data_IF_386116858734
#
_entry.id   IF_386116858734
#
_cell.length_a   1.000
_cell.length_b   1.000
_cell.length_c   1.000
_cell.angle_alpha   90.00
_cell.angle_beta   90.00
_cell.angle_gamma   90.00
#
_symmetry.space_group_name_H-M   'P 1'
#
loop_
_entity.id
_entity.type
_entity.pdbx_description
1 polymer ?
#
# COMPACT_ATOMS: atom_id res chain seq x y z
N UNK A 1 -17.61 12.75 4.01
CA UNK A 1 -15.89 13.48 4.67
C UNK A 1 -14.71 12.77 5.02
N UNK A 2 -12.96 12.91 4.37
CA UNK A 2 -12.17 12.14 4.83
C UNK A 2 -12.28 11.68 6.40
N UNK A 3 -12.29 10.78 7.28
CA UNK A 3 -12.02 10.36 8.61
C UNK A 3 -10.51 10.88 9.29
N UNK A 4 -9.46 11.01 8.37
CA UNK A 4 -8.35 11.34 8.67
C UNK A 4 -8.10 12.83 9.07
N UNK A 5 -8.65 13.67 8.37
CA UNK A 5 -8.93 15.33 8.31
C UNK A 5 -9.38 15.28 9.34
N UNK A 6 -10.54 14.59 9.39
CA UNK A 6 -11.53 15.48 10.77
C UNK A 6 -10.30 14.97 11.92
N UNK A 7 -10.10 13.86 11.89
CA UNK A 7 -9.41 13.69 13.30
C UNK A 7 -7.95 14.38 13.60
N UNK A 8 -7.66 15.03 12.58
CA UNK A 8 -6.39 15.94 12.13
C UNK A 8 -6.84 17.42 12.75
N UNK A 9 -8.26 17.78 12.65
CA UNK A 9 -8.43 19.17 12.99
C UNK A 9 -9.38 19.00 14.25
N UNK A 10 -9.83 18.11 14.92
CA UNK A 10 -9.86 17.99 15.93
C UNK A 10 -8.93 18.14 17.16
N UNK A 11 -7.23 17.08 16.53
CA UNK A 11 -6.44 16.65 17.43
C UNK A 11 -5.69 18.25 17.59
N UNK A 12 -5.75 19.37 16.62
CA UNK A 12 -5.70 20.76 16.13
C UNK A 12 -6.26 21.38 17.34
N UNK A 13 -7.65 21.21 16.88
CA UNK A 13 -8.07 22.20 17.90
C UNK A 13 -7.88 22.63 19.70
N UNK A 14 -7.68 20.58 19.86
CA UNK A 14 -7.30 20.26 21.74
C UNK A 14 -5.99 20.88 22.11
N UNK A 15 -5.61 21.31 21.11
CA UNK A 15 -3.78 21.86 21.60
C UNK A 15 -2.97 20.74 21.26
N UNK A 16 -3.09 19.68 20.93
CA UNK A 16 -2.46 18.26 21.35
C UNK A 16 -0.61 18.68 20.74
N UNK A 17 0.41 18.65 21.27
CA UNK A 17 1.58 18.51 20.44
C UNK A 17 1.54 17.10 19.77
N UNK A 18 1.33 17.59 18.67
CA UNK A 18 1.62 16.17 17.73
C UNK A 18 2.69 16.48 16.51
N UNK A 19 3.10 15.96 15.63
CA UNK A 19 3.31 15.79 14.64
C UNK A 19 2.76 14.96 13.26
N UNK A 20 2.40 15.86 12.22
CA UNK A 20 1.10 14.91 11.31
C UNK A 20 2.91 14.45 10.32
N UNK A 21 2.33 13.16 10.03
CA UNK A 21 3.15 12.44 8.85
C UNK A 21 2.32 11.83 7.62
N UNK A 22 2.25 12.39 6.20
CA UNK A 22 1.30 11.93 5.48
C UNK A 22 2.62 10.59 4.93
N UNK A 23 1.69 9.41 4.47
CA UNK A 23 2.03 8.10 4.29
C UNK A 23 2.30 8.20 2.88
N UNK A 24 3.25 7.82 1.83
CA UNK A 24 2.70 7.25 0.81
C UNK A 24 2.34 5.80 0.42
N UNK A 25 2.59 5.63 -1.14
CA UNK A 25 2.12 4.32 -0.83
C UNK A 25 3.36 3.07 -0.59
N UNK A 26 3.30 2.65 0.24
CA UNK A 26 4.06 2.12 0.15
C UNK A 26 4.36 0.53 -0.71
N UNK A 27 5.73 0.25 -1.27
CA UNK A 27 6.19 -1.09 -2.19
C UNK A 27 5.44 -2.46 -1.46
N UNK A 28 5.37 -2.44 -0.26
CA UNK A 28 4.57 -4.00 -0.08
C UNK A 28 3.79 -4.09 -0.27
N UNK A 29 2.46 -3.16 -0.69
CA UNK A 29 1.40 -3.25 -1.45
C UNK A 29 1.24 -3.74 -2.31
N UNK A 30 2.35 -3.81 -3.31
CA UNK A 30 2.45 -4.85 -4.67
C UNK A 30 2.64 -5.92 -4.17
N UNK A 31 3.17 -6.47 -2.80
CA UNK A 31 2.67 -8.18 -2.07
C UNK A 31 1.53 -8.76 -1.60
N UNK A 32 0.76 -7.69 -1.86
CA UNK A 32 -0.59 -7.59 -1.27
C UNK A 32 -1.91 -7.48 -1.83
N UNK A 33 -2.21 -6.28 -1.35
CA UNK A 33 -3.35 -5.50 -2.12
C UNK A 33 -3.49 -5.17 -3.55
N UNK A 34 -2.39 -4.98 -4.17
CA UNK A 34 -1.82 -4.70 -5.61
C UNK A 34 -0.83 -5.78 -6.35
N UNK A 35 -1.59 -7.54 -5.37
CA UNK A 35 -1.06 -8.65 -5.67
C UNK A 35 -0.50 -8.38 -7.44
N UNK A 36 0.54 -8.84 -8.04
CA UNK A 36 0.18 -9.13 -9.93
C UNK A 36 -0.48 -9.76 -10.34
N UNK A 37 -1.52 -9.89 -11.49
CA UNK A 37 -2.04 -11.09 -12.16
C UNK A 37 -1.55 -11.62 -13.16
N UNK A 38 -1.67 -12.92 -12.81
CA UNK A 38 -1.23 -13.70 -13.94
C UNK A 38 -2.14 -13.49 -15.21
N UNK A 39 -1.18 -13.59 -15.98
CA UNK A 39 -1.50 -13.01 -17.39
C UNK A 39 -0.88 -14.02 -18.60
N UNK A 40 -0.33 -15.32 -18.23
CA UNK A 40 0.12 -16.42 -18.54
C UNK A 40 1.51 -17.37 -17.56
N UNK A 41 2.15 -18.46 -18.52
CA UNK A 41 2.83 -19.35 -17.46
C UNK A 41 3.98 -18.00 -16.41
N UNK A 42 4.70 -16.98 -17.07
CA UNK A 42 5.95 -16.24 -16.51
C UNK A 42 5.19 -14.56 -16.69
N UNK A 43 4.30 -13.98 -17.23
CA UNK A 43 3.65 -12.78 -17.27
C UNK A 43 2.73 -12.82 -16.34
N UNK A 44 2.96 -11.33 -15.85
CA UNK A 44 2.15 -11.06 -14.81
C UNK A 44 1.97 -9.23 -15.40
N UNK A 45 0.83 -9.28 -14.64
CA UNK A 45 -0.02 -7.74 -14.93
C UNK A 45 -0.05 -6.74 -13.60
N UNK A 46 0.62 -5.52 -13.97
CA UNK A 46 0.33 -4.24 -12.57
C UNK A 46 -1.14 -4.17 -13.02
N UNK A 47 -2.09 -4.03 -12.29
CA UNK A 47 -3.83 -3.47 -12.58
C UNK A 47 -3.42 -2.68 -11.25
N UNK A 48 -2.66 -1.51 -11.29
CA UNK A 48 -2.69 -0.29 -10.61
C UNK A 48 -3.20 1.29 -11.20
N UNK A 49 -4.43 1.46 -10.99
CA UNK A 49 -5.49 3.05 -11.63
C UNK A 49 -4.40 4.01 -11.30
N UNK A 50 -3.18 4.42 -11.64
CA UNK A 50 -2.82 5.20 -11.69
C UNK A 50 -2.52 6.21 -12.51
N UNK A 51 -2.59 5.54 -14.31
CA UNK A 51 -1.55 6.17 -15.14
C UNK A 51 -0.60 6.65 -15.59
N UNK A 52 -0.02 7.61 -15.87
CA UNK A 52 1.39 7.55 -16.47
C UNK A 52 2.41 8.95 -15.34
N UNK A 53 1.17 8.80 -14.28
CA UNK A 53 1.57 9.82 -13.47
C UNK A 53 2.90 9.33 -12.32
N UNK A 54 3.80 9.41 -11.91
CA UNK A 54 4.23 9.12 -11.19
C UNK A 54 3.77 8.97 -9.65
N UNK A 55 4.41 7.75 -8.71
CA UNK A 55 3.81 7.92 -6.88
C UNK A 55 5.03 8.40 -6.40
N UNK A 56 4.57 8.86 -5.54
CA UNK A 56 5.62 8.81 -4.38
C UNK A 56 5.48 7.71 -3.52
N UNK A 57 6.53 7.13 -3.40
CA UNK A 57 6.82 5.38 -2.86
C UNK A 57 7.37 5.24 -1.67
N UNK A 58 7.50 4.78 -0.47
CA UNK A 58 8.08 4.34 0.72
C UNK A 58 8.22 2.89 1.06
N UNK A 59 9.10 2.28 1.70
CA UNK A 59 8.82 0.87 2.19
C UNK A 59 8.26 1.41 4.17
N UNK A 60 7.75 0.18 4.07
CA UNK A 60 6.95 0.08 5.32
C UNK A 60 8.51 0.25 6.46
N UNK A 61 9.60 -0.34 6.52
CA UNK A 61 11.26 -0.60 6.86
C UNK A 61 11.07 0.95 6.98
N UNK A 62 11.27 1.76 5.80
CA UNK A 62 11.85 3.27 6.13
C UNK A 62 10.96 4.21 6.96
N UNK A 63 9.90 4.09 6.57
CA UNK A 63 8.71 4.67 7.45
C UNK A 63 9.08 4.68 9.16
N UNK A 64 9.26 3.42 9.27
CA UNK A 64 9.17 3.14 10.81
C UNK A 64 10.09 3.67 11.41
N UNK A 65 11.43 3.89 10.49
CA UNK A 65 13.08 4.50 11.00
C UNK A 65 12.82 5.85 11.03
N UNK A 66 12.15 6.67 10.22
CA UNK A 66 11.31 7.86 10.60
C UNK A 66 10.82 8.29 11.34
N UNK A 67 9.68 7.23 12.05
CA UNK A 67 8.49 7.64 13.16
C UNK A 67 9.37 7.78 14.25
N UNK A 68 10.49 6.53 14.37
CA UNK A 68 11.52 6.72 15.19
C UNK A 68 12.69 8.02 15.71
N UNK A 69 12.74 8.48 14.58
CA UNK A 69 13.96 9.82 14.40
C UNK A 69 12.62 10.71 14.73
N UNK A 70 11.60 11.06 14.66
CA UNK A 70 10.78 12.08 14.99
C UNK A 70 10.65 11.82 16.44
N UNK A 71 10.46 10.42 16.71
CA UNK A 71 9.96 10.31 18.30
C UNK A 71 11.04 10.95 19.54
N UNK A 72 12.47 10.27 18.32
CA UNK A 72 13.59 10.80 19.27
C UNK A 72 13.79 12.07 19.75
N UNK A 73 13.38 13.19 18.25
CA UNK A 73 13.75 14.38 18.41
C UNK A 73 12.74 15.12 18.38
N UNK A 74 11.51 15.17 19.24
CA UNK A 74 10.70 15.83 19.53
C UNK A 74 10.45 17.08 19.05
N UNK A 75 10.98 17.88 19.62
CA UNK A 75 11.37 19.61 19.65
C UNK A 75 11.61 19.99 18.15
N UNK A 76 12.25 19.28 16.95
CA UNK A 76 11.74 19.66 15.78
C UNK A 76 10.64 19.64 14.80
N UNK A 77 9.71 18.80 14.88
CA UNK A 77 9.11 18.13 14.47
C UNK A 77 7.65 18.49 15.16
N UNK A 78 6.85 18.54 16.36
CA UNK A 78 5.81 19.64 17.44
C UNK A 78 5.48 20.44 15.48
N UNK A 79 4.26 20.22 15.84
CA UNK A 79 3.37 21.21 15.19
C UNK A 79 3.63 20.99 12.99
N UNK A 80 4.72 20.65 13.14
CA UNK A 80 4.74 20.65 11.47
C UNK A 80 3.67 19.24 10.85
N UNK A 81 3.58 19.38 9.15
CA UNK A 81 3.19 17.97 9.04
C UNK A 81 4.16 17.79 7.27
N UNK A 82 4.38 16.86 7.59
CA UNK A 82 5.10 16.46 6.23
C UNK A 82 4.92 15.23 5.54
N UNK A 83 4.99 14.96 4.64
CA UNK A 83 4.54 14.42 3.47
C UNK A 83 6.06 13.50 2.60
N UNK A 84 6.17 12.02 3.26
CA UNK A 84 7.22 11.35 3.00
C UNK A 84 7.32 11.05 1.21
N UNK A 85 8.36 10.43 0.66
CA UNK A 85 8.50 9.68 -0.55
C UNK A 85 10.33 9.68 -0.55
N UNK A 86 10.54 8.12 -0.54
CA UNK A 86 11.78 7.39 -0.61
C UNK A 86 12.12 7.73 -2.51
N UNK A 87 11.13 7.38 -2.95
CA UNK A 87 11.00 7.43 -4.62
C UNK A 87 9.81 7.88 -5.25
N UNK A 88 9.85 8.28 -6.92
CA UNK A 88 9.13 8.77 -7.55
C UNK A 88 9.00 7.54 -8.70
N UNK A 89 8.42 6.73 -8.77
CA UNK A 89 8.00 6.04 -10.10
C UNK A 89 6.49 5.45 -10.39
N UNK A 90 6.72 5.22 -12.24
CA UNK A 90 5.41 5.64 -13.20
C UNK A 90 5.13 3.63 -12.30
N UNK A 91 4.19 3.43 -12.93
CA UNK A 91 3.63 1.81 -12.64
C UNK A 91 4.44 1.02 -13.97
N UNK A 92 5.13 2.23 -15.05
CA UNK A 92 5.47 1.56 -15.92
C UNK A 92 6.93 1.28 -15.48
N UNK A 93 7.97 2.19 -14.75
CA UNK A 93 9.01 2.13 -14.17
C UNK A 93 8.93 0.71 -13.36
N UNK A 94 7.74 0.67 -12.13
CA UNK A 94 7.77 -0.61 -11.65
C UNK A 94 7.48 -2.08 -12.61
N UNK A 95 6.99 -2.08 -13.51
CA UNK A 95 7.25 -3.18 -14.17
C UNK A 95 8.12 -3.53 -14.88
N UNK A 96 9.27 -2.73 -15.64
CA UNK A 96 10.43 -2.78 -15.75
C UNK A 96 11.37 -3.34 -14.70
N UNK A 97 11.32 -2.40 -13.40
CA UNK A 97 12.25 -2.81 -12.67
C UNK A 97 11.75 -4.38 -11.88
N UNK A 98 10.53 -4.68 -11.69
CA UNK A 98 10.56 -6.30 -10.98
C UNK A 98 10.66 -7.06 -11.94
N UNK A 99 10.70 -6.94 -13.60
CA UNK A 99 11.06 -8.05 -14.30
C UNK A 99 12.47 -8.23 -14.88
N UNK A 100 13.17 -7.07 -13.90
CA UNK A 100 14.76 -6.82 -14.10
C UNK A 100 15.07 -7.90 -12.39
N UNK A 101 14.38 -7.54 -11.52
CA UNK A 101 14.98 -8.02 -10.47
C UNK A 101 13.94 -9.39 -10.36
N UNK A 102 12.97 -10.37 -11.25
CA UNK A 102 12.47 -11.55 -10.73
C UNK A 102 12.74 -12.49 -11.95
N UNK A 103 13.73 -12.07 -13.27
CA UNK A 103 14.07 -13.18 -13.92
C UNK A 103 14.00 -14.56 -13.97
N UNK A 104 13.16 -15.71 -14.62
CA UNK A 104 12.52 -15.07 -15.51
C UNK A 104 11.37 -14.32 -15.79
N UNK A 105 10.50 -13.93 -14.81
CA UNK A 105 9.13 -13.38 -14.38
C UNK A 105 9.02 -12.15 -15.71
N UNK A 106 8.32 -11.51 -16.26
CA UNK A 106 7.78 -10.95 -17.02
C UNK A 106 6.91 -10.20 -16.57
N UNK A 107 6.81 -8.94 -15.79
CA UNK A 107 5.75 -8.07 -15.71
C UNK A 107 5.20 -6.77 -16.20
N UNK A 108 3.72 -6.21 -16.90
CA UNK A 108 3.62 -5.51 -17.58
C UNK A 108 2.88 -4.55 -16.89
N UNK A 109 2.78 -3.61 -17.21
CA UNK A 109 1.94 -2.51 -16.82
C UNK A 109 -0.01 -2.68 -17.91
N UNK A 110 -0.68 -3.10 -16.97
CA UNK A 110 -1.82 -2.72 -17.30
C UNK A 110 -3.40 -1.23 -17.01
N UNK A 111 -3.37 -0.79 -17.84
CA UNK A 111 -3.90 0.14 -17.50
C UNK A 111 -5.23 -0.32 -17.13
N UNK A 112 -5.57 0.15 -16.29
CA UNK A 112 -7.18 0.18 -15.81
C UNK A 112 -8.26 1.21 -15.56
N UNK A 113 -9.66 1.23 -15.94
CA UNK A 113 -10.17 2.54 -15.71
C UNK A 113 -10.53 2.16 -14.30
N UNK A 114 -11.01 3.10 -13.75
CA UNK A 114 -11.17 2.91 -12.26
C UNK A 114 -12.81 2.59 -11.73
N UNK A 115 -13.72 2.38 -12.46
CA UNK A 115 -14.68 1.96 -12.49
C UNK A 115 -14.53 -0.24 -12.18
N UNK A 116 -13.66 -0.35 -13.66
CA UNK A 116 -13.34 -1.56 -13.42
C UNK A 116 -12.73 -2.08 -12.01
N UNK A 117 -11.65 -1.35 -11.59
CA UNK A 117 -10.70 -1.19 -10.29
C UNK A 117 -11.72 -1.52 -8.97
N UNK A 118 -12.78 -0.86 -9.05
CA UNK A 118 -13.76 -0.83 -8.11
C UNK A 118 -14.50 -2.20 -8.21
N UNK A 119 -14.46 -2.60 -9.59
CA UNK A 119 -15.19 -3.67 -9.27
C UNK A 119 -14.37 -4.90 -8.76
N UNK A 120 -13.14 -4.50 -9.12
CA UNK A 120 -12.25 -5.16 -8.49
C UNK A 120 -12.15 -5.70 -7.50
N UNK A 121 -11.92 -4.51 -6.84
CA UNK A 121 -11.90 -4.23 -5.06
C UNK A 121 -13.18 -4.68 -3.96
N UNK A 122 -13.80 -4.13 -4.73
CA UNK A 122 -15.25 -5.44 -4.39
C UNK A 122 -15.05 -6.59 -4.28
N UNK A 123 -14.92 -7.51 -5.23
CA UNK A 123 -15.25 -8.66 -5.27
C UNK A 123 -13.54 -9.24 -4.31
N UNK A 124 -12.65 -8.78 -4.86
CA UNK A 124 -11.40 -9.13 -3.45
C UNK A 124 -12.07 -8.55 -1.97
N UNK A 125 -12.52 -7.77 -1.75
CA UNK A 125 -13.11 -7.61 -0.18
C UNK A 125 -14.19 -8.83 0.04
N UNK A 126 -15.05 -9.26 -1.05
CA UNK A 126 -15.87 -10.20 -0.52
C UNK A 126 -15.47 -11.79 -0.35
N UNK A 127 -14.26 -11.93 -1.23
CA UNK A 127 -13.32 -13.39 -1.48
C UNK A 127 -12.43 -13.26 -0.05
N UNK A 128 -11.93 -11.57 0.41
CA UNK A 128 -11.41 -11.98 1.80
C UNK A 128 -12.19 -12.30 3.26
N UNK A 129 -13.64 -11.98 2.99
CA UNK A 129 -14.48 -11.96 3.76
C UNK A 129 -15.11 -13.53 3.85
N UNK A 130 -15.33 -13.79 2.82
CA UNK A 130 -15.95 -15.82 2.62
C UNK A 130 -14.87 -16.52 3.17
N UNK A 131 -12.91 -16.36 2.89
CA UNK A 131 -12.22 -16.90 3.42
C UNK A 131 -12.35 -16.85 5.07
N UNK A 132 -12.17 -15.93 5.22
CA UNK A 132 -11.65 -15.46 7.09
C UNK A 132 -13.33 -16.38 7.21
N UNK A 133 -14.48 -16.16 7.04
CA UNK A 133 -15.64 -17.06 7.17
C UNK A 133 -15.37 -18.71 7.32
N UNK A 134 -14.98 -18.82 6.50
CA UNK A 134 -14.36 -20.46 6.16
C UNK A 134 -13.29 -21.02 7.08
N UNK A 135 -12.30 -20.03 7.67
CA UNK A 135 -11.23 -20.27 8.30
C UNK A 135 -11.61 -20.69 9.56
N UNK A 136 -12.38 -19.59 9.80
CA UNK A 136 -12.87 -19.12 11.30
C UNK A 136 -13.95 -21.04 11.62
N UNK A 137 -14.52 -21.30 10.13
CA UNK A 137 -15.49 -22.69 10.47
C UNK A 137 -14.78 -24.06 10.64
N UNK A 138 -12.92 -23.82 10.49
CA UNK A 138 -12.46 -25.12 10.48
C UNK A 138 -11.75 -25.10 12.00
N UNK A 139 -12.23 -26.37 12.30
CA UNK A 139 -12.02 -26.63 13.90
C UNK A 139 -10.22 -27.15 14.31
N UNK A 140 -10.08 -26.23 15.34
CA UNK A 140 -8.55 -26.20 15.94
C UNK A 140 -7.65 -27.13 15.71
N UNK A 141 -7.92 -28.72 15.27
CA UNK A 141 -6.98 -29.86 14.93
C UNK A 141 -5.64 -29.94 13.72
N UNK A 142 -6.42 -28.60 13.04
CA UNK A 142 -6.08 -28.81 11.48
C UNK A 142 -4.91 -27.13 11.38
N UNK A 143 -4.94 -26.88 12.37
CA UNK A 143 -3.87 -25.65 11.92
C UNK A 143 -2.19 -25.27 12.49
N UNK A 144 -1.85 -26.65 12.13
CA UNK A 144 -0.50 -26.67 12.48
C UNK A 144 0.07 -27.43 10.26
N UNK A 145 0.56 -26.41 9.46
CA UNK A 145 0.95 -26.90 7.79
C UNK A 145 -0.24 -25.82 6.87
N UNK A 146 0.01 -24.66 7.94
CA UNK A 146 0.61 -23.75 6.19
C UNK A 146 1.17 -22.88 6.76
#
# INVERSE_FOLDING_TARGET
MDAKAIIDDYMTKIGLPKTEISVPFFFENILSAFKPIAAGQDTYKLAIPRGDTAMDDISVAQCNTIVVSTQKNPHCCIGKSWSMSAAQLTIHDYATILSQRRHPKAFRYSQVRLPSFMSLCTKKRRWQSQRKKRIATLHPSMAVFI
#
